data_IF_888333885506
#
_entry.id   IF_888333885506
#
_cell.length_a   1.000
_cell.length_b   1.000
_cell.length_c   1.000
_cell.angle_alpha   90.00
_cell.angle_beta   90.00
_cell.angle_gamma   90.00
#
_symmetry.space_group_name_H-M   'P 1'
#
loop_
_entity.id
_entity.type
_entity.pdbx_description
1 polymer ?
#
# COMPACT_ATOMS: atom_id res chain seq x y z
N UNK A 1 11.23 5.40 -5.10
CA UNK A 1 9.59 5.50 -5.44
C UNK A 1 9.14 4.32 -5.01
N UNK A 2 9.10 3.11 -5.58
CA UNK A 2 8.31 2.13 -5.17
C UNK A 2 8.35 1.87 -3.73
N UNK A 3 9.34 1.72 -2.61
CA UNK A 3 9.41 1.67 -1.72
C UNK A 3 8.58 2.78 -0.89
N UNK A 4 8.64 3.42 -1.41
CA UNK A 4 7.41 4.82 -0.22
C UNK A 4 6.10 4.52 -0.87
N UNK A 5 5.77 3.94 -1.54
CA UNK A 5 4.39 3.12 -1.69
C UNK A 5 3.78 2.18 -1.04
N UNK A 6 4.84 1.27 -0.60
CA UNK A 6 4.87 0.32 0.09
C UNK A 6 4.73 0.20 1.13
N UNK A 7 5.62 1.80 1.96
CA UNK A 7 5.39 2.44 3.29
C UNK A 7 4.24 2.73 3.98
N UNK A 8 3.51 3.64 2.41
CA UNK A 8 2.37 4.50 2.85
C UNK A 8 1.07 3.44 2.87
N UNK A 9 1.15 2.39 1.96
CA UNK A 9 0.02 1.15 2.16
C UNK A 9 -0.15 0.66 3.18
N UNK A 10 1.04 0.03 4.08
CA UNK A 10 1.12 -0.15 5.51
C UNK A 10 1.00 1.07 6.38
N UNK A 11 0.77 2.07 6.36
CA UNK A 11 0.61 2.80 7.24
C UNK A 11 -0.85 3.10 7.29
N UNK A 12 -1.43 3.51 5.76
CA UNK A 12 -2.85 3.43 5.74
C UNK A 12 -3.81 1.82 6.61
N UNK A 13 -2.64 0.77 6.11
CA UNK A 13 -3.27 -0.68 7.05
C UNK A 13 -3.29 -0.25 8.16
N UNK A 14 -2.77 -0.21 8.98
CA UNK A 14 -2.38 -0.16 10.60
C UNK A 14 -3.36 1.05 10.76
N UNK A 15 -3.24 2.36 10.27
CA UNK A 15 -4.47 3.26 10.63
C UNK A 15 -5.79 2.46 10.60
N UNK A 16 -6.49 2.02 9.09
CA UNK A 16 -7.58 1.03 8.93
C UNK A 16 -7.95 0.33 10.04
N UNK A 17 -6.91 -0.58 10.15
CA UNK A 17 -6.90 -1.60 11.32
C UNK A 17 -7.12 -0.73 12.71
N UNK A 18 -6.64 0.09 13.91
CA UNK A 18 -6.87 0.72 14.92
C UNK A 18 -7.99 2.04 14.35
N UNK A 19 -8.22 2.28 13.69
CA UNK A 19 -9.69 2.95 13.74
C UNK A 19 -10.79 2.35 13.02
N UNK A 20 -11.98 2.01 13.96
CA UNK A 20 -12.78 1.32 13.33
C UNK A 20 -13.96 1.65 12.44
N UNK A 21 -14.18 2.98 12.43
CA UNK A 21 -14.78 3.79 11.30
C UNK A 21 -14.13 4.03 10.04
N UNK A 22 -13.13 3.78 9.76
CA UNK A 22 -12.28 3.47 8.51
C UNK A 22 -12.02 2.32 7.76
N UNK A 23 -12.18 1.54 8.38
CA UNK A 23 -11.88 0.10 7.83
C UNK A 23 -12.40 -0.48 6.75
N UNK A 24 -13.29 -0.07 6.28
CA UNK A 24 -14.20 -0.41 4.88
C UNK A 24 -13.78 -0.16 3.89
N UNK A 25 -12.76 1.32 3.94
CA UNK A 25 -12.54 2.18 3.04
C UNK A 25 -11.11 2.11 2.79
N UNK A 26 -10.48 2.15 3.98
CA UNK A 26 -9.28 2.38 4.44
C UNK A 26 -8.36 1.11 4.13
N UNK A 27 -8.73 0.10 4.87
CA UNK A 27 -8.18 -1.42 4.31
C UNK A 27 -8.19 -1.95 2.91
N UNK A 28 -9.21 -2.04 2.13
CA UNK A 28 -8.87 -1.69 0.15
C UNK A 28 -8.18 -0.87 -0.12
N UNK A 29 -7.83 0.30 0.36
CA UNK A 29 -6.96 1.25 -0.41
C UNK A 29 -5.74 0.91 0.34
N UNK A 30 -5.37 0.47 1.28
CA UNK A 30 -4.70 0.05 1.77
C UNK A 30 -4.20 -1.03 0.79
N UNK A 31 -4.82 -1.81 0.38
CA UNK A 31 -3.79 -3.29 -0.17
C UNK A 31 -4.02 -3.07 -1.88
N UNK A 32 -4.85 -1.89 -2.36
CA UNK A 32 -4.12 -1.31 -3.79
C UNK A 32 -2.88 -0.71 -3.94
N UNK A 33 -2.76 0.23 -2.58
CA UNK A 33 -1.44 0.46 -2.77
C UNK A 33 0.01 -0.21 -2.17
N UNK A 34 -0.37 -1.23 -1.60
CA UNK A 34 0.70 -1.83 -1.80
C UNK A 34 1.18 -2.79 -2.44
N UNK A 35 -0.13 -3.42 -3.17
CA UNK A 35 -0.19 -4.22 -4.58
C UNK A 35 0.61 -3.32 -5.56
N UNK A 36 0.24 -2.08 -6.03
CA UNK A 36 0.88 -1.00 -7.04
C UNK A 36 1.92 -0.93 -6.19
N UNK A 37 2.53 -0.15 -5.00
CA UNK A 37 4.04 -0.53 -4.90
C UNK A 37 5.29 -1.47 -5.20
N UNK A 38 4.41 -3.31 -4.83
CA UNK A 38 5.17 -4.01 -5.71
C UNK A 38 4.67 -4.05 -6.81
N UNK A 39 3.92 -3.86 -7.67
CA UNK A 39 3.83 -3.49 -9.16
C UNK A 39 4.95 -2.80 -9.26
N UNK A 40 5.07 -1.55 -9.41
CA UNK A 40 6.15 -1.09 -9.48
C UNK A 40 7.70 -1.50 -9.13
N UNK A 41 7.76 -1.49 -8.33
CA UNK A 41 8.77 -2.19 -7.70
C UNK A 41 9.37 -3.37 -8.63
N UNK A 42 8.81 -4.64 -9.59
CA UNK A 42 8.57 -5.47 -9.98
C UNK A 42 9.36 -5.05 -11.36
N UNK A 43 8.36 -4.11 -12.15
CA UNK A 43 8.18 -3.02 -13.23
C UNK A 43 10.00 -2.33 -13.11
N UNK A 44 10.14 -1.74 -12.17
CA UNK A 44 11.30 -0.93 -12.24
C UNK A 44 12.62 -2.24 -11.91
N UNK A 45 12.37 -3.30 -11.36
CA UNK A 45 13.40 -4.56 -11.57
C UNK A 45 13.67 -5.05 -12.60
N UNK A 46 12.75 -4.62 -13.55
CA UNK A 46 12.69 -5.63 -15.02
C UNK A 46 13.51 -4.74 -15.95
N UNK A 47 13.83 -3.51 -15.65
CA UNK A 47 14.42 -2.47 -16.33
C UNK A 47 16.36 -2.36 -15.58
N UNK A 48 16.79 -3.65 -15.45
CA UNK A 48 18.29 -4.05 -15.43
C UNK A 48 18.42 -4.99 -16.29
#
# INVERSE_FOLDING_TARGET
MAIVWIILGIILFLIGFLTPISSLFTLPISIVLVVWGIFLAVKNRKIV
#
